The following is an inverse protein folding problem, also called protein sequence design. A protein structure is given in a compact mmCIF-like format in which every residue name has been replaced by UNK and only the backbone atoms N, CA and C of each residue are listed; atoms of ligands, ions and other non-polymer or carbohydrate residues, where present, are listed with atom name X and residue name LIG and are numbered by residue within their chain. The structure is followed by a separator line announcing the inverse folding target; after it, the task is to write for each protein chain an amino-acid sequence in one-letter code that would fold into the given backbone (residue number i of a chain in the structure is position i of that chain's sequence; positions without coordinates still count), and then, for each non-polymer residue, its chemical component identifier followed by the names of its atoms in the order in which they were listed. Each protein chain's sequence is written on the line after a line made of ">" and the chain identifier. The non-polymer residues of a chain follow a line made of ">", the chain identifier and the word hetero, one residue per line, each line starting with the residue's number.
data_IF_845833837833
#
_entry.id   IF_845833837833
#
_cell.length_a   1.000
_cell.length_b   1.000
_cell.length_c   1.000
_cell.angle_alpha   90.00
_cell.angle_beta   90.00
_cell.angle_gamma   90.00
#
_symmetry.space_group_name_H-M   'P 1'
#
loop_
_entity.id
_entity.type
_entity.pdbx_description
1 polymer ?
#
# COMPACT_ATOMS: atom_id res chain seq x y z
N UNK A 1 18.74 3.63 -2.73
CA UNK A 1 17.68 2.59 -2.78
C UNK A 1 16.40 2.92 -1.18
N UNK A 2 15.49 3.52 -1.48
CA UNK A 2 14.52 3.66 -0.33
C UNK A 2 13.43 2.63 -0.67
N UNK A 3 12.79 1.97 0.42
CA UNK A 3 11.48 1.09 0.57
C UNK A 3 10.45 2.19 0.95
N UNK A 4 9.67 2.04 1.05
CA UNK A 4 8.02 2.25 1.64
C UNK A 4 7.23 1.16 1.49
N UNK A 5 6.60 1.18 2.42
CA UNK A 5 5.65 -0.31 2.44
C UNK A 5 4.45 0.48 2.61
N UNK A 6 3.45 0.28 1.91
CA UNK A 6 2.02 0.55 1.85
C UNK A 6 1.05 -1.04 2.48
N UNK A 7 1.09 -0.29 3.23
CA UNK A 7 -0.24 -0.83 4.01
C UNK A 7 -1.66 -0.38 3.71
N UNK A 8 -2.73 -1.00 4.90
CA UNK A 8 -3.78 -0.42 4.67
C UNK A 8 -4.59 -1.10 6.32
N UNK A 9 -5.36 0.39 6.65
CA UNK A 9 -6.00 -0.31 8.21
C UNK A 9 -7.27 -1.47 7.67
N UNK A 10 -7.43 -2.03 6.52
CA UNK A 10 -8.65 -2.91 6.57
C UNK A 10 -8.17 -3.66 4.46
N UNK A 11 -8.96 -4.65 4.25
CA UNK A 11 -9.20 -5.22 2.92
C UNK A 11 -10.06 -3.81 2.35
N UNK A 12 -9.61 -4.07 1.05
CA UNK A 12 -10.36 -2.68 -0.15
C UNK A 12 -10.73 -1.47 0.32
N UNK A 13 -9.34 -1.10 1.48
CA UNK A 13 -9.29 0.52 1.77
C UNK A 13 -8.16 1.57 0.76
N UNK A 14 -8.14 0.79 -0.64
CA UNK A 14 -7.61 0.86 -2.16
C UNK A 14 -6.38 1.39 -1.87
N UNK A 15 -5.64 -0.24 -1.24
CA UNK A 15 -4.28 0.27 -1.39
C UNK A 15 -3.75 0.27 -2.80
N UNK A 16 -4.28 -0.57 -3.51
CA UNK A 16 -3.41 -0.92 -5.09
C UNK A 16 -3.44 0.30 -5.84
N UNK A 17 -5.00 0.95 -6.00
CA UNK A 17 -5.19 2.53 -6.25
C UNK A 17 -4.10 3.66 -5.82
N UNK A 18 -3.84 3.38 -3.95
CA UNK A 18 -2.97 4.42 -3.32
C UNK A 18 -0.99 4.22 -4.17
N UNK A 19 -0.72 2.59 -4.15
CA UNK A 19 0.03 2.78 -4.77
C UNK A 19 0.68 3.03 -5.73
N UNK A 20 -0.25 2.57 -7.28
CA UNK A 20 -0.36 3.27 -8.37
C UNK A 20 -0.35 4.79 -8.46
N UNK A 21 -1.23 5.51 -7.45
CA UNK A 21 -1.18 7.10 -7.71
C UNK A 21 0.33 7.72 -7.12
N UNK A 22 0.78 7.09 -6.44
CA UNK A 22 2.06 7.30 -5.16
C UNK A 22 3.20 6.79 -6.46
N UNK A 23 3.34 5.96 -7.56
CA UNK A 23 4.31 5.33 -8.28
C UNK A 23 4.29 6.13 -9.45
N UNK A 24 2.58 6.75 -9.94
CA UNK A 24 2.56 7.24 -10.83
C UNK A 24 3.30 8.86 -10.68
N UNK A 25 3.07 9.35 -9.54
CA UNK A 25 3.43 10.38 -9.31
C UNK A 25 4.98 10.82 -9.13
N UNK A 26 5.73 9.55 -8.79
CA UNK A 26 7.27 9.70 -8.40
C UNK A 26 7.51 9.53 -9.78
N UNK A 27 7.17 8.32 -10.61
CA UNK A 27 7.60 8.28 -12.18
C UNK A 27 7.39 10.30 -12.93
N UNK A 28 6.31 10.65 -12.43
CA UNK A 28 6.29 11.92 -13.41
C UNK A 28 6.66 12.90 -12.57
N UNK A 29 7.53 12.56 -11.27
CA UNK A 29 8.57 13.46 -10.79
C UNK A 29 10.00 13.01 -11.11
N UNK A 30 10.42 11.89 -11.85
CA UNK A 30 11.58 11.55 -12.53
C UNK A 30 11.91 10.63 -11.51
N UNK A 31 11.41 10.09 -10.69
CA UNK A 31 11.99 9.05 -9.83
C UNK A 31 11.93 7.87 -9.80
N UNK A 32 12.83 6.98 -10.63
CA UNK A 32 12.69 5.08 -10.76
C UNK A 32 12.39 4.79 -9.40
N UNK A 33 10.78 4.45 -10.15
CA UNK A 33 10.23 3.98 -8.77
C UNK A 33 9.88 2.49 -9.50
N UNK A 34 9.94 1.21 -8.45
CA UNK A 34 9.32 -0.01 -8.72
C UNK A 34 8.18 -0.30 -7.38
N UNK A 35 7.35 -1.45 -8.19
CA UNK A 35 6.51 -1.78 -6.92
C UNK A 35 6.69 -3.27 -6.83
N UNK A 36 6.82 -3.76 -5.73
CA UNK A 36 6.71 -4.96 -4.96
C UNK A 36 5.25 -5.08 -4.01
N UNK A 37 4.87 -6.66 -4.97
CA UNK A 37 3.71 -7.59 -4.15
C UNK A 37 4.13 -8.25 -3.81
N UNK A 38 5.06 -9.08 -2.64
CA UNK A 38 5.40 -9.97 -1.86
C UNK A 38 4.52 -11.46 -2.30
N UNK A 39 2.94 -10.72 -1.42
CA UNK A 39 2.10 -11.59 -2.04
C UNK A 39 0.82 -11.36 -2.18
N UNK A 40 0.46 -12.12 -3.13
CA UNK A 40 -0.95 -12.31 -3.87
C UNK A 40 -1.51 -13.20 -3.66
N UNK A 41 -2.96 -13.01 -2.89
CA UNK A 41 -4.22 -13.64 -3.05
C UNK A 41 -5.28 -13.68 -4.11
N UNK A 42 -6.05 -14.14 -4.62
CA UNK A 42 -7.24 -14.53 -5.48
C UNK A 42 -6.55 -14.27 -7.09
N UNK A 43 -5.64 -14.76 -7.52
CA UNK A 43 -4.75 -14.70 -8.46
C UNK A 43 -5.42 -15.76 -8.80
N UNK A 44 -5.40 -16.20 -10.79
CA UNK A 44 -4.98 -14.97 -11.31
C UNK A 44 -6.58 -13.65 -11.62
N UNK A 45 -7.51 -14.00 -11.21
CA UNK A 45 -8.32 -13.09 -11.30
C UNK A 45 -7.90 -11.77 -10.62
N UNK A 46 -7.69 -11.83 -9.44
CA UNK A 46 -7.23 -10.47 -8.76
C UNK A 46 -5.24 -10.29 -9.30
N UNK A 47 -5.37 -9.38 -9.55
CA UNK A 47 -3.28 -9.23 -9.90
C UNK A 47 -3.19 -7.68 -9.74
N UNK A 48 -2.93 -7.08 -8.63
CA UNK A 48 -2.79 -5.81 -7.65
C UNK A 48 -1.60 -5.53 -8.61
N UNK A 49 -0.37 -5.86 -9.47
CA UNK A 49 0.69 -5.19 -10.02
C UNK A 49 0.09 -4.95 -11.08
N UNK A 50 -1.06 -5.90 -12.17
CA UNK A 50 -1.13 -5.31 -13.09
C UNK A 50 -1.93 -4.35 -13.17
N UNK A 51 -3.59 -4.26 -12.19
CA UNK A 51 -4.00 -2.90 -12.13
C UNK A 51 -2.50 -1.66 -12.17
N UNK A 52 -1.32 -1.63 -11.24
CA UNK A 52 -0.40 -0.61 -11.10
C UNK A 52 -0.09 -0.82 -12.49
N UNK A 53 0.46 -1.28 -13.39
CA UNK A 53 0.92 -1.56 -14.59
C UNK A 53 0.00 -0.78 -15.57
N UNK A 54 -1.24 -0.80 -15.14
CA UNK A 54 -2.12 -0.02 -16.37
C UNK A 54 -2.43 0.77 -15.83
N UNK A 55 -2.30 1.38 -14.41
CA UNK A 55 -2.89 2.76 -14.21
C UNK A 55 -1.66 3.89 -14.20
N UNK A 56 -0.82 3.35 -13.51
CA UNK A 56 0.85 4.58 -12.85
C UNK A 56 1.91 4.05 -14.20
N UNK A 57 1.35 2.97 -15.66
CA UNK A 57 2.88 2.94 -16.48
C UNK A 57 3.77 2.47 -15.64
N UNK A 58 3.82 1.59 -14.73
CA UNK A 58 5.35 1.13 -13.81
C UNK A 58 5.56 -0.12 -14.93
N UNK A 59 6.64 -0.29 -15.24
CA UNK A 59 6.83 -1.64 -15.72
C UNK A 59 7.83 -2.51 -14.82
N UNK A 60 8.59 -1.77 -13.73
CA UNK A 60 9.02 -2.67 -12.85
C UNK A 60 8.55 -3.27 -11.62
N UNK A 61 7.93 -4.15 -12.10
CA UNK A 61 6.80 -4.83 -11.38
C UNK A 61 7.08 -6.27 -10.84
N UNK A 62 7.25 -6.86 -9.17
CA UNK A 62 7.62 -7.85 -8.77
C UNK A 62 6.60 -8.67 -8.09
N UNK A 63 6.90 -9.49 -7.81
CA UNK A 63 5.73 -10.56 -7.37
C UNK A 63 5.63 -11.52 -7.31
N UNK A 64 6.25 -12.64 -6.24
CA UNK A 64 6.67 -13.59 -6.26
C UNK A 64 5.99 -14.79 -5.81
N UNK A 65 4.76 -14.79 -4.19
CA UNK A 65 4.21 -15.89 -3.91
C UNK A 65 2.16 -15.40 -4.24
N UNK A 66 1.91 -16.39 -5.27
CA UNK A 66 0.41 -16.10 -5.81
C UNK A 66 -0.59 -17.14 -5.18
N UNK A 67 -1.30 -17.37 -4.19
CA UNK A 67 -2.69 -17.91 -4.05
C UNK A 67 -3.60 -17.86 -4.89
N UNK A 68 -4.56 -18.79 -5.09
CA UNK A 68 -6.09 -18.69 -6.09
C UNK A 68 -6.68 -18.37 -5.60
N UNK A 69 -7.02 -18.58 -4.21
CA UNK A 69 -8.70 -18.42 -3.53
C UNK A 69 -8.34 -16.21 -2.92
N UNK A 70 -9.52 -15.92 -2.83
CA UNK A 70 -9.60 -14.26 -2.66
C UNK A 70 -9.79 -14.40 -0.78
N UNK A 71 -8.29 -14.45 -0.55
CA UNK A 71 -8.77 -15.08 1.21
C UNK A 71 -7.31 -14.57 1.82
N UNK A 72 -7.46 -14.28 3.61
CA UNK A 72 -6.02 -13.85 3.87
C UNK A 72 -5.07 -14.94 3.45
N UNK A 73 -3.71 -14.46 3.18
CA UNK A 73 -2.78 -15.29 2.85
C UNK A 73 -2.33 -16.79 3.36
N UNK A 74 -2.51 -16.60 4.44
CA UNK A 74 -2.74 -18.07 5.40
C UNK A 74 -3.56 -19.39 4.96
N UNK A 75 -4.86 -18.59 4.69
CA UNK A 75 -6.24 -19.07 4.49
C UNK A 75 -5.84 -19.86 2.78
N UNK A 76 -5.68 -19.20 2.14
CA UNK A 76 -5.12 -18.70 0.91
C UNK A 76 -4.19 -20.06 0.67
N UNK A 77 -3.53 -19.98 1.32
CA UNK A 77 -1.93 -21.26 1.00
C UNK A 77 -2.81 -22.49 1.80
N UNK A 78 -3.08 -22.67 2.41
CA UNK A 78 -3.57 -23.77 3.66
C UNK A 78 -4.72 -24.48 2.12
N UNK A 79 -5.96 -23.83 1.79
CA UNK A 79 -6.44 -24.22 0.51
C UNK A 79 -5.78 -24.40 -0.67
N UNK A 80 -4.63 -24.39 -0.82
CA UNK A 80 -4.38 -24.53 -1.81
C UNK A 80 -3.42 -25.64 -1.29
N UNK A 81 -2.91 -25.92 -0.37
CA UNK A 81 -2.26 -27.32 -0.36
C UNK A 81 -0.57 -26.57 -0.48
N UNK A 82 -0.51 -25.46 -0.28
CA UNK A 82 0.57 -24.51 -0.73
C UNK A 82 1.59 -23.81 0.76
N UNK A 83 2.37 -23.98 0.81
CA UNK A 83 3.11 -23.21 2.07
C UNK A 83 2.94 -21.45 1.50
N UNK A 84 2.95 -20.27 2.79
CA UNK A 84 3.58 -18.95 3.35
C UNK A 84 5.33 -19.39 2.90
N UNK A 85 5.42 -18.41 2.33
CA UNK A 85 6.99 -17.62 2.24
C UNK A 85 7.58 -17.92 3.98
N UNK A 86 8.77 -18.11 3.90
CA UNK A 86 9.66 -17.94 4.96
C UNK A 86 9.89 -16.31 4.94
N UNK A 87 10.84 -15.48 6.08
CA UNK A 87 10.71 -14.47 6.57
C UNK A 87 11.84 -14.12 5.60
N UNK A 88 13.05 -14.78 5.65
CA UNK A 88 14.05 -13.92 5.00
C UNK A 88 13.80 -14.19 3.09
N UNK A 89 12.75 -14.96 2.85
CA UNK A 89 12.60 -14.97 1.31
C UNK A 89 11.83 -14.01 1.11
N UNK A 90 10.52 -13.02 1.86
CA UNK A 90 9.85 -12.20 1.73
C UNK A 90 10.64 -11.42 1.76
N UNK A 91 11.94 -10.94 2.95
CA UNK A 91 12.48 -9.41 2.60
C UNK A 91 13.24 -9.59 1.55
N UNK A 92 13.75 -10.93 1.41
CA UNK A 92 14.92 -11.41 -0.16
C UNK A 92 14.24 -10.99 -1.67
N UNK A 93 12.94 -10.56 -1.49
CA UNK A 93 11.84 -10.81 -2.67
C UNK A 93 12.03 -9.04 -2.86
N UNK A 94 12.07 -8.06 -1.54
CA UNK A 94 12.27 -6.42 -1.66
C UNK A 94 13.74 -6.31 -1.59
N UNK A 95 14.35 -6.72 -1.32
CA UNK A 95 16.26 -6.32 -1.29
C UNK A 95 16.73 -6.49 -2.83
N UNK A 96 16.14 -7.33 -3.40
CA UNK A 96 16.90 -7.42 -4.31
C UNK A 96 16.06 -6.95 -5.70
N UNK A 97 15.22 -5.92 -5.46
CA UNK A 97 14.62 -4.80 -5.89
C UNK A 97 15.24 -3.59 -6.39
N UNK A 98 16.12 -3.52 -7.69
CA UNK A 98 16.75 -2.17 -8.15
C UNK A 98 16.09 -1.41 -8.38
N UNK A 99 15.69 -0.25 -8.34
CA UNK A 99 15.12 0.91 -7.57
C UNK A 99 15.36 1.73 -7.01
N UNK A 100 15.09 3.05 -7.71
CA UNK A 100 15.68 4.39 -6.00
C UNK A 100 14.73 4.08 -5.04
N UNK A 101 13.26 4.04 -5.56
CA UNK A 101 12.26 3.81 -4.24
C UNK A 101 11.85 2.82 -4.74
N UNK A 102 11.27 1.58 -3.99
CA UNK A 102 10.52 0.53 -3.79
C UNK A 102 9.13 0.56 -3.30
N UNK A 103 8.16 0.95 -3.46
CA UNK A 103 6.69 0.59 -3.55
C UNK A 103 6.24 -0.80 -2.89
N UNK A 104 6.27 -1.32 -1.74
CA UNK A 104 6.20 -2.40 -1.28
C UNK A 104 4.78 -2.75 -0.99
N UNK A 105 3.26 -3.10 -1.47
CA UNK A 105 2.33 -3.67 -0.86
C UNK A 105 2.10 -4.48 -0.61
N UNK A 106 1.41 -4.72 0.97
CA UNK A 106 0.77 -5.72 1.83
C UNK A 106 -0.58 -6.46 1.37
N UNK A 107 -1.19 -7.15 1.70
CA UNK A 107 -2.38 -7.98 1.23
C UNK A 107 -3.13 -7.77 3.04
N UNK A 108 -4.20 -7.47 2.82
CA UNK A 108 -5.23 -6.56 3.98
C UNK A 108 -4.83 -5.37 4.74
N UNK A 109 -4.29 -5.81 5.81
CA UNK A 109 -3.77 -4.92 7.20
C UNK A 109 -2.76 -5.41 7.48
N UNK A 110 -1.93 -4.22 8.14
CA UNK A 110 -0.58 -4.43 9.22
C UNK A 110 -0.37 -5.76 9.35
N UNK A 111 -1.12 -6.62 10.31
CA UNK A 111 -0.88 -7.46 10.91
C UNK A 111 -1.60 -9.01 10.37
N UNK A 112 -1.97 -8.98 8.96
CA UNK A 112 -1.84 -10.12 8.11
C UNK A 112 -0.90 -11.15 8.60
N UNK A 113 -0.77 -12.43 8.41
CA UNK A 113 -0.15 -13.17 8.38
C UNK A 113 0.71 -13.11 6.97
N UNK A 114 1.96 -13.08 5.92
CA UNK A 114 2.52 -13.21 5.22
C UNK A 114 3.31 -14.09 4.85
N UNK A 115 3.64 -14.67 6.16
CA UNK A 115 4.71 -16.05 5.86
C UNK A 115 5.02 -16.48 6.92
N UNK A 116 5.48 -17.43 6.89
CA UNK A 116 5.31 -18.66 8.12
C UNK A 116 6.00 -18.07 9.31
N UNK A 117 4.88 -18.54 10.41
CA UNK A 117 5.49 -18.47 11.63
C UNK A 117 4.49 -16.90 11.97
N UNK A 118 3.54 -16.65 11.93
CA UNK A 118 3.17 -15.75 11.88
C UNK A 118 3.67 -14.19 11.28
N UNK A 119 4.52 -14.37 9.94
CA UNK A 119 4.99 -13.05 9.83
C UNK A 119 4.18 -11.68 9.22
N UNK A 120 4.15 -10.78 9.26
CA UNK A 120 3.54 -9.89 9.13
C UNK A 120 4.14 -8.94 8.38
N UNK A 121 3.48 -7.91 7.04
CA UNK A 121 3.83 -6.50 6.98
C UNK A 121 5.02 -5.74 7.59
N UNK A 122 3.97 -5.53 9.15
CA UNK A 122 5.38 -4.63 10.34
C UNK A 122 6.37 -5.48 10.33
N UNK A 123 7.13 -6.76 10.65
CA UNK A 123 8.05 -7.77 10.71
C UNK A 123 8.74 -7.25 9.39
N UNK A 124 8.63 -7.19 7.99
CA UNK A 124 9.22 -7.11 7.14
C UNK A 124 9.66 -5.48 6.32
N UNK A 125 8.77 -4.86 7.18
CA UNK A 125 8.98 -3.11 6.71
C UNK A 125 10.27 -3.09 8.14
N UNK A 126 10.26 -3.50 9.65
CA UNK A 126 11.15 -3.22 10.40
C UNK A 126 13.04 -4.34 9.99
N UNK A 127 12.54 -5.09 9.59
CA UNK A 127 13.97 -5.65 8.71
C UNK A 127 14.22 -4.80 7.49
N UNK A 128 13.43 -4.14 6.57
CA UNK A 128 14.35 -3.50 5.62
C UNK A 128 13.91 -1.70 6.32
N UNK A 129 14.27 -1.73 7.30
CA UNK A 129 14.13 -0.50 8.36
C UNK A 129 13.47 0.72 7.18
N UNK A 130 12.32 0.16 6.98
CA UNK A 130 11.24 1.12 5.90
C UNK A 130 9.97 1.51 6.91
N UNK A 131 9.55 3.20 6.02
CA UNK A 131 9.04 3.72 6.79
C UNK A 131 7.36 3.29 6.11
N UNK A 132 6.11 3.05 6.74
CA UNK A 132 4.75 2.72 6.33
C UNK A 132 3.90 3.85 6.09
N UNK A 133 3.55 3.99 4.98
CA UNK A 133 2.47 4.85 4.52
C UNK A 133 1.02 3.60 4.52
N UNK A 134 0.07 4.11 5.46
CA UNK A 134 -1.04 3.58 5.85
C UNK A 134 -2.59 3.91 5.05
N UNK A 135 -3.18 3.44 4.22
CA UNK A 135 -4.28 4.13 3.69
C UNK A 135 -5.27 3.53 4.39
N UNK A 136 -6.59 4.86 4.49
CA UNK A 136 -7.15 4.16 5.13
C UNK A 136 -8.55 4.50 4.34
N UNK A 137 -9.61 3.91 4.93
CA UNK A 137 -11.40 4.47 4.01
C UNK A 137 -11.16 5.67 5.29
N UNK A 138 -12.68 6.62 4.59
CA UNK A 138 -13.18 7.59 5.12
C UNK A 138 -14.04 7.65 5.87
N UNK A 139 -14.65 6.23 6.33
CA UNK A 139 -15.94 6.08 7.01
C UNK A 139 -16.13 6.29 8.15
N UNK A 140 -17.01 6.04 8.97
CA UNK A 140 -16.82 5.26 10.37
C UNK A 140 -16.16 4.26 10.84
N UNK A 141 -15.69 4.10 11.86
CA UNK A 141 -14.25 3.33 12.13
C UNK A 141 -13.45 3.87 12.03
N UNK A 142 -12.94 3.96 10.74
CA UNK A 142 -11.55 4.83 10.48
C UNK A 142 -11.09 4.98 11.49
N UNK A 143 -11.28 6.23 12.62
CA UNK A 143 -10.18 6.91 13.53
C UNK A 143 -9.61 5.85 14.32
N UNK A 144 -10.48 4.69 14.62
CA UNK A 144 -10.58 3.73 15.80
C UNK A 144 -8.97 2.83 15.02
N UNK A 145 -9.04 2.53 13.67
CA UNK A 145 -8.16 1.69 12.94
C UNK A 145 -7.04 2.12 12.74
N UNK A 146 -7.03 3.14 12.29
CA UNK A 146 -6.12 4.13 12.27
C UNK A 146 -5.03 4.33 13.38
N UNK A 147 -5.54 4.71 14.74
CA UNK A 147 -5.05 4.57 15.62
C UNK A 147 -4.24 3.21 15.81
N UNK A 148 -5.20 2.57 16.13
CA UNK A 148 -4.80 0.75 16.29
C UNK A 148 -3.55 0.53 15.58
N UNK A 149 -3.85 0.80 14.00
CA UNK A 149 -2.87 1.15 13.28
C UNK A 149 -1.20 1.44 13.35
N UNK A 150 -1.27 2.60 14.10
CA UNK A 150 -0.73 3.84 14.26
C UNK A 150 0.19 3.29 15.26
N UNK A 151 -0.69 2.71 16.61
CA UNK A 151 0.04 2.02 17.94
C UNK A 151 0.83 0.78 17.45
N UNK A 152 0.78 0.22 16.10
CA UNK A 152 1.12 -1.02 15.92
C UNK A 152 2.63 -1.17 15.40
N UNK A 153 2.76 -0.16 14.69
CA UNK A 153 3.66 0.37 14.25
C UNK A 153 4.87 1.09 15.67
N UNK A 154 4.02 2.56 16.29
CA UNK A 154 5.03 2.64 16.97
C UNK A 154 5.59 1.77 18.17
N UNK A 155 4.85 0.89 18.53
CA UNK A 155 5.41 -0.20 19.00
C UNK A 155 6.56 -1.01 19.04
N UNK A 156 6.92 -0.97 17.47
CA UNK A 156 8.14 -1.52 16.93
C UNK A 156 9.24 -0.42 16.28
N UNK A 157 8.87 1.04 16.80
CA UNK A 157 9.66 2.00 16.33
C UNK A 157 9.56 2.10 14.78
N UNK A 158 8.83 1.54 14.00
CA UNK A 158 8.73 1.87 12.94
C UNK A 158 7.64 3.06 12.47
N UNK A 159 8.65 4.02 11.53
CA UNK A 159 8.33 5.46 11.09
C UNK A 159 6.60 4.96 10.04
N UNK A 160 5.80 6.17 10.69
CA UNK A 160 4.77 6.08 9.82
C UNK A 160 4.90 7.41 8.51
N UNK A 161 5.41 7.38 7.73
CA UNK A 161 5.13 7.76 6.67
C UNK A 161 3.93 9.21 6.23
N UNK A 162 2.94 8.74 6.78
CA UNK A 162 1.13 9.38 6.55
C UNK A 162 0.45 8.47 6.54
N UNK A 163 -0.46 9.43 5.38
CA UNK A 163 -1.64 8.49 5.14
C UNK A 163 -2.50 8.83 4.51
N UNK A 164 -3.02 8.02 3.59
CA UNK A 164 -3.48 7.96 2.42
C UNK A 164 -5.22 7.70 2.49
N UNK A 165 -6.09 8.65 1.98
CA UNK A 165 -7.38 8.29 2.06
C UNK A 165 -7.83 7.47 0.92
N UNK A 166 -7.90 6.28 0.90
CA UNK A 166 -7.95 5.19 -1.48
C UNK A 166 -9.13 5.81 -1.57
N UNK A 167 -10.37 6.26 -0.88
CA UNK A 167 -11.11 6.50 -1.82
C UNK A 167 -12.36 7.14 -1.29
N UNK A 168 -12.31 8.42 -1.39
CA UNK A 168 -13.03 9.90 -1.21
C UNK A 168 -14.60 9.99 -1.94
N UNK A 169 -15.34 9.80 -1.19
CA UNK A 169 -16.86 9.83 -2.22
C UNK A 169 -16.86 11.28 -2.66
N UNK A 170 -17.67 11.15 -4.25
CA UNK A 170 -18.15 12.24 -4.15
C UNK A 170 -19.19 13.54 -3.90
N UNK A 171 -19.66 13.01 -2.86
CA UNK A 171 -20.62 13.50 -2.10
C UNK A 171 -20.87 13.40 -1.11
N UNK A 172 -19.49 13.79 -0.15
CA UNK A 172 -19.14 12.63 1.60
C UNK A 172 -19.93 13.48 2.22
N UNK A 173 -20.26 12.45 3.38
CA UNK A 173 -21.34 12.94 4.31
C UNK A 173 -20.57 13.86 4.98
N UNK A 174 -21.18 14.08 6.56
CA UNK A 174 -20.90 14.72 7.82
C UNK A 174 -19.80 13.62 8.32
N UNK A 175 -19.55 12.56 8.29
CA UNK A 175 -18.84 11.93 9.35
C UNK A 175 -17.55 11.79 8.02
N UNK A 176 -17.78 11.45 7.27
CA UNK A 176 -16.44 11.38 6.39
C UNK A 176 -16.07 12.80 5.85
N UNK A 177 -16.55 14.01 5.98
CA UNK A 177 -16.10 14.74 6.15
C UNK A 177 -15.08 15.33 7.36
N UNK A 178 -15.62 15.22 8.37
CA UNK A 178 -15.44 15.21 10.23
C UNK A 178 -14.27 14.11 10.26
N UNK A 179 -14.14 12.79 9.75
CA UNK A 179 -13.10 12.10 9.71
C UNK A 179 -11.47 12.34 9.03
N UNK A 180 -12.22 12.92 8.03
CA UNK A 180 -10.54 13.81 7.05
C UNK A 180 -9.90 14.75 7.97
N UNK A 181 -10.62 15.68 8.61
CA UNK A 181 -9.76 16.66 9.57
C UNK A 181 -9.62 15.37 10.96
N UNK A 182 -9.79 14.66 11.40
CA UNK A 182 -9.57 14.06 12.12
C UNK A 182 -8.28 13.21 12.38
N UNK A 183 -8.35 12.85 11.19
CA UNK A 183 -7.19 11.94 10.74
C UNK A 183 -5.93 12.43 10.44
N UNK A 184 -6.15 14.01 9.87
CA UNK A 184 -5.12 15.20 9.93
C UNK A 184 -4.47 15.35 10.87
N UNK A 185 -5.36 15.01 12.42
CA UNK A 185 -4.84 15.54 13.37
C UNK A 185 -3.77 14.13 14.52
N UNK A 186 -4.09 12.72 13.64
CA UNK A 186 -3.17 11.22 14.46
C UNK A 186 -2.07 11.62 13.28
N UNK A 187 -2.03 11.60 12.17
CA UNK A 187 -0.97 11.82 11.26
C UNK A 187 -1.07 12.39 9.80
N UNK A 188 0.15 13.19 9.07
CA UNK A 188 0.10 13.96 7.82
C UNK A 188 -0.31 12.87 6.58
N UNK A 189 -2.12 13.52 6.25
CA UNK A 189 -2.65 13.20 5.05
C UNK A 189 -2.14 13.57 3.99
N UNK A 190 -1.16 12.18 3.40
CA UNK A 190 -0.56 12.76 2.38
C UNK A 190 -0.84 12.54 0.85
N UNK A 191 -2.40 12.32 0.81
CA UNK A 191 -3.38 12.24 -0.36
C UNK A 191 -4.65 11.62 -0.34
N UNK A 192 -5.58 12.57 -1.10
CA UNK A 192 -7.54 12.36 -0.72
C UNK A 192 -7.71 11.47 -1.89
N UNK A 193 -7.56 10.64 -2.26
CA UNK A 193 -7.59 9.79 -3.52
C UNK A 193 -9.87 9.49 -4.06
N UNK A 194 -9.90 10.19 -5.74
CA UNK A 194 -11.38 10.06 -5.59
C UNK A 194 -11.96 8.60 -5.63
N UNK A 195 -13.04 8.47 -4.87
CA UNK A 195 -13.78 7.00 -5.23
C UNK A 195 -13.36 6.88 -6.96
N UNK A 196 -13.51 5.28 -7.28
CA UNK A 196 -13.71 5.19 -8.57
C UNK A 196 -12.13 5.06 -9.24
N UNK A 197 -11.07 5.97 -8.60
CA UNK A 197 -10.09 6.59 -9.55
C UNK A 197 -9.28 5.08 -10.05
N UNK A 198 -9.55 3.90 -9.35
CA UNK A 198 -8.95 2.74 -10.46
C UNK A 198 -9.85 2.21 -11.65
N UNK A 199 -10.98 2.95 -11.94
CA UNK A 199 -11.09 2.65 -13.83
C UNK A 199 -10.93 3.64 -14.28
N UNK A 200 -9.95 5.16 -14.16
CA UNK A 200 -9.62 6.30 -14.55
C UNK A 200 -9.00 5.65 -16.06
N UNK A 201 -9.01 6.45 -16.81
CA UNK A 201 -7.98 6.25 -18.23
C UNK A 201 -6.80 6.73 -17.80
N UNK A 202 -5.20 6.00 -18.51
CA UNK A 202 -4.28 6.65 -17.76
C UNK A 202 -3.89 7.91 -18.19
N UNK A 203 -4.36 8.74 -18.83
CA UNK A 203 -4.07 9.91 -19.01
C UNK A 203 -4.36 10.81 -17.55
N UNK A 204 -6.00 9.98 -17.09
CA UNK A 204 -6.80 11.36 -16.04
C UNK A 204 -6.07 10.39 -15.12
N UNK A 205 -5.51 9.58 -14.22
CA UNK A 205 -5.01 8.70 -13.79
C UNK A 205 -3.56 9.71 -13.25
N UNK A 206 -3.08 10.10 -13.93
CA UNK A 206 -1.82 10.62 -14.28
C UNK A 206 -2.04 12.36 -13.68
N UNK A 207 -3.04 12.42 -14.12
CA UNK A 207 -3.37 14.36 -13.96
C UNK A 207 -3.73 14.28 -12.73
N UNK A 208 -4.72 13.02 -11.96
CA UNK A 208 -5.31 13.50 -10.48
C UNK A 208 -3.99 12.54 -9.76
N UNK A 209 -2.91 11.97 -10.15
CA UNK A 209 -1.84 11.32 -9.23
C UNK A 209 -1.07 12.41 -8.84
N UNK A 210 -0.14 13.45 -10.36
CA UNK A 210 0.27 14.79 -10.19
C UNK A 210 -0.08 15.78 -9.17
N UNK A 211 -1.83 15.81 -8.98
CA UNK A 211 -2.11 16.71 -7.96
C UNK A 211 -2.58 16.20 -6.63
N UNK A 212 -2.65 14.85 -6.43
CA UNK A 212 -3.06 14.37 -5.63
C UNK A 212 -1.59 14.34 -4.38
N UNK A 213 -0.24 14.48 -4.87
CA UNK A 213 0.84 14.13 -3.52
C UNK A 213 1.50 15.80 -3.98
N UNK A 214 2.09 15.89 -2.70
CA UNK A 214 2.99 17.27 -3.04
C UNK A 214 4.34 16.46 -3.34
N UNK A 215 4.59 16.99 -4.57
CA UNK A 215 6.04 16.76 -5.68
C UNK A 215 7.17 16.70 -4.45
N UNK A 216 7.50 17.63 -3.17
CA UNK A 216 8.60 17.43 -2.85
C UNK A 216 8.73 16.01 -1.50
N UNK A 217 7.52 16.04 -0.83
CA UNK A 217 7.57 14.55 -0.05
C UNK A 217 7.77 13.99 -1.31
N UNK A 218 6.99 13.80 -1.81
CA UNK A 218 7.44 12.28 -3.16
C UNK A 218 8.54 12.09 -3.60
N UNK A 219 9.58 13.08 -4.03
CA UNK A 219 10.84 13.24 -4.44
C UNK A 219 11.91 13.26 -3.24
N UNK A 220 11.67 13.50 -2.24
CA UNK A 220 12.12 13.09 -0.60
C UNK A 220 12.33 11.48 -0.24
N UNK A 221 11.02 10.49 -0.97
CA UNK A 221 11.01 9.63 -0.79
C UNK A 221 12.65 8.88 -1.15
N UNK A 222 12.96 8.96 -2.12
CA UNK A 222 13.97 9.07 -3.27
C UNK A 222 15.51 8.56 -2.51
N UNK A 223 15.68 9.34 -1.16
CA UNK A 223 17.11 9.98 -1.27
C UNK A 223 17.35 11.41 -1.80
#
# INVERSE_FOLDING_TARGET
>A
MSTLVVTGTDTGVGKTVATAALACAARQAGVDVAVCKPVQTGSPRDDDLADVARLAGVTALYGTWRYPEPLAPAAAAERAGMALPTRDELVGSVTAVDAKLTLVEGAGGLLVELGQGGVTLRDIARDLAAQVLIVVSPGLGTLNHTALTLEALAAQNIPCAGLVIGAWPRDPDVAETGNRDALARLAPVRAVLPAGAGASSARDFESMSAAAFDTQWVTSLAG
#
